data_IF_469982025185
#
_entry.id   IF_469982025185
#
_cell.length_a   1.000
_cell.length_b   1.000
_cell.length_c   1.000
_cell.angle_alpha   90.00
_cell.angle_beta   90.00
_cell.angle_gamma   90.00
#
_symmetry.space_group_name_H-M   'P 1'
#
loop_
_entity.id
_entity.type
_entity.pdbx_description
1 polymer ?
#
# COMPACT_ATOMS: atom_id res chain seq x y z
N UNK A 1 -17.79 -19.33 -7.68
CA UNK A 1 -18.72 -18.42 -6.91
C UNK A 1 -19.00 -17.11 -7.33
N UNK A 2 -18.05 -16.48 -7.48
CA UNK A 2 -18.16 -15.08 -7.75
C UNK A 2 -19.68 -14.47 -8.90
N UNK A 3 -19.73 -15.34 -9.97
CA UNK A 3 -20.74 -15.24 -10.62
C UNK A 3 -22.16 -15.72 -10.44
N UNK A 4 -22.37 -16.60 -9.45
CA UNK A 4 -23.48 -17.27 -8.91
C UNK A 4 -23.93 -15.85 -7.46
N UNK A 5 -22.66 -15.97 -6.70
CA UNK A 5 -23.31 -14.26 -5.48
C UNK A 5 -22.27 -13.09 -5.98
N UNK A 6 -22.58 -12.21 -6.96
CA UNK A 6 -21.79 -11.38 -7.63
C UNK A 6 -21.97 -9.95 -6.19
N UNK A 7 -22.87 -10.06 -5.42
CA UNK A 7 -22.73 -8.80 -4.47
C UNK A 7 -21.84 -9.45 -3.71
N UNK A 8 -22.61 -10.59 -2.55
CA UNK A 8 -21.52 -11.37 -1.55
C UNK A 8 -20.48 -11.77 -1.93
N UNK A 9 -20.05 -11.79 -3.53
CA UNK A 9 -18.51 -11.95 -3.63
C UNK A 9 -17.65 -10.56 -3.42
N UNK A 10 -18.81 -9.57 -3.94
CA UNK A 10 -17.83 -8.16 -3.67
C UNK A 10 -17.72 -8.29 -2.55
N UNK A 11 -18.71 -8.02 -1.40
CA UNK A 11 -18.19 -8.00 0.09
C UNK A 11 -17.06 -8.64 0.46
N UNK A 12 -17.03 -10.01 0.47
CA UNK A 12 -16.00 -10.85 0.71
C UNK A 12 -14.78 -10.43 0.07
N UNK A 13 -14.13 -10.34 -1.06
CA UNK A 13 -13.22 -9.70 -1.43
C UNK A 13 -12.67 -8.12 -0.32
N UNK A 14 -13.70 -7.51 -0.26
CA UNK A 14 -13.62 -6.44 0.37
C UNK A 14 -13.10 -6.64 1.75
N UNK A 15 -13.74 -7.88 2.24
CA UNK A 15 -13.32 -8.08 3.64
C UNK A 15 -12.09 -8.84 4.31
N UNK A 16 -11.59 -9.76 3.20
CA UNK A 16 -10.75 -10.54 3.28
C UNK A 16 -9.45 -10.03 2.91
N UNK A 17 -9.84 -8.95 2.19
CA UNK A 17 -8.18 -8.08 1.70
C UNK A 17 -7.74 -7.12 3.06
N UNK A 18 -8.67 -7.31 4.20
CA UNK A 18 -7.75 -6.71 5.35
C UNK A 18 -6.86 -8.07 5.84
N UNK A 19 -5.75 -7.18 5.72
CA UNK A 19 -4.82 -8.19 6.70
C UNK A 19 -5.46 -8.76 7.87
N UNK A 20 -5.28 -10.03 8.67
CA UNK A 20 -5.68 -10.27 9.85
C UNK A 20 -5.11 -9.40 11.07
N UNK A 21 -3.71 -9.00 10.67
CA UNK A 21 -2.70 -8.49 11.77
C UNK A 21 -2.37 -6.99 11.50
N UNK A 22 -1.32 -6.23 12.42
CA UNK A 22 -0.73 -4.92 12.15
C UNK A 22 0.49 -5.46 11.43
N UNK A 23 0.97 -6.69 10.98
CA UNK A 23 2.64 -7.44 10.43
C UNK A 23 2.73 -5.88 8.91
N UNK A 24 1.40 -5.84 8.43
CA UNK A 24 2.24 -5.75 7.20
C UNK A 24 2.57 -3.91 7.39
N UNK A 25 1.43 -3.33 8.16
CA UNK A 25 1.77 -2.05 8.34
C UNK A 25 3.21 -1.90 9.46
N UNK A 26 3.26 -2.57 10.19
CA UNK A 26 4.94 -2.76 10.94
C UNK A 26 5.91 -2.78 10.11
N UNK A 27 5.80 -3.65 8.87
CA UNK A 27 6.56 -4.07 7.88
C UNK A 27 6.91 -2.55 7.24
N UNK A 28 6.47 -1.81 7.24
CA UNK A 28 6.48 -0.32 6.36
C UNK A 28 6.55 0.80 6.99
N UNK A 29 6.60 0.54 8.30
CA UNK A 29 7.27 1.54 9.19
C UNK A 29 8.44 1.18 9.78
N UNK A 30 9.03 -0.39 10.03
CA UNK A 30 10.39 -0.85 9.76
C UNK A 30 11.46 0.06 8.56
N UNK A 31 10.47 -0.44 7.54
CA UNK A 31 11.16 -0.15 6.48
C UNK A 31 11.90 1.13 6.05
N UNK A 32 11.01 1.87 6.52
CA UNK A 32 10.47 3.79 6.20
C UNK A 32 11.52 4.26 7.81
N UNK A 33 12.37 3.70 8.46
CA UNK A 33 13.21 3.68 9.89
C UNK A 33 14.48 4.37 9.53
N UNK A 34 14.84 3.25 8.08
CA UNK A 34 16.06 4.22 6.88
C UNK A 34 15.55 5.41 6.74
N UNK A 35 14.71 5.67 6.01
CA UNK A 35 14.33 6.98 5.38
C UNK A 35 14.20 8.24 6.71
N UNK A 36 13.77 7.56 7.47
CA UNK A 36 13.17 8.61 8.50
C UNK A 36 14.67 8.66 9.64
N UNK A 37 15.69 7.86 9.77
CA UNK A 37 16.52 8.24 10.56
C UNK A 37 18.04 8.28 9.98
N UNK A 38 18.03 8.32 8.65
CA UNK A 38 19.73 8.28 7.66
C UNK A 38 19.22 9.25 6.54
N UNK A 39 18.39 9.92 6.39
CA UNK A 39 17.87 10.84 4.89
C UNK A 39 17.74 11.91 6.27
N UNK A 40 18.28 12.66 6.47
CA UNK A 40 18.32 14.00 6.90
C UNK A 40 17.05 14.13 8.00
N UNK A 41 17.37 14.64 9.35
CA UNK A 41 16.10 14.76 10.28
C UNK A 41 14.98 16.09 10.09
N UNK A 42 15.17 16.70 9.32
CA UNK A 42 14.50 17.61 8.35
C UNK A 42 13.21 17.50 7.29
N UNK A 43 13.06 16.08 6.73
CA UNK A 43 11.70 15.88 6.02
C UNK A 43 10.83 15.37 6.82
N UNK A 44 9.52 16.01 6.05
CA UNK A 44 8.66 16.26 6.26
C UNK A 44 7.53 15.09 6.23
N UNK A 45 6.90 14.54 7.38
CA UNK A 45 6.12 13.38 7.37
C UNK A 45 5.57 12.81 5.50
N UNK A 46 5.01 14.18 4.68
CA UNK A 46 4.20 13.98 3.80
C UNK A 46 5.95 13.78 2.53
N UNK A 47 6.68 14.31 2.65
CA UNK A 47 7.71 13.84 1.93
C UNK A 47 8.00 12.34 2.34
N UNK A 48 8.27 11.92 3.14
CA UNK A 48 8.65 10.57 3.57
C UNK A 48 7.58 9.43 3.02
N UNK A 49 6.35 9.76 2.94
CA UNK A 49 4.75 8.84 2.50
C UNK A 49 5.46 9.42 1.22
N UNK A 50 5.51 9.86 0.59
CA UNK A 50 5.46 10.43 -0.76
C UNK A 50 7.33 9.40 -1.29
N UNK A 51 8.21 8.93 -0.98
CA UNK A 51 9.21 8.31 -1.56
C UNK A 51 8.99 6.77 -1.21
N UNK A 52 8.35 6.68 0.28
CA UNK A 52 8.06 4.94 0.40
C UNK A 52 7.04 5.02 -0.71
N UNK A 53 6.02 5.63 -1.20
CA UNK A 53 4.59 5.09 -2.04
C UNK A 53 5.83 5.17 -3.44
N UNK A 54 6.26 5.62 -3.84
CA UNK A 54 6.92 6.07 -5.11
C UNK A 54 8.13 5.31 -5.23
N UNK A 55 8.54 4.48 -4.34
CA UNK A 55 9.40 3.49 -4.63
C UNK A 55 8.57 1.83 -4.54
N UNK A 56 7.94 1.85 -3.60
CA UNK A 56 6.71 0.60 -3.52
C UNK A 56 5.99 0.23 -5.20
N UNK A 57 5.42 1.57 -5.80
CA UNK A 57 4.92 1.46 -7.12
C UNK A 57 6.00 0.91 -8.01
N UNK A 58 6.93 1.59 -7.89
CA UNK A 58 8.56 1.14 -9.07
C UNK A 58 8.63 -0.16 -9.03
N UNK A 59 8.61 -0.55 -7.46
CA UNK A 59 8.94 -1.74 -7.53
C UNK A 59 7.66 -3.27 -7.57
N UNK A 60 6.24 -2.74 -8.15
CA UNK A 60 5.52 -3.39 -8.35
C UNK A 60 4.38 -2.48 -9.11
N UNK A 61 4.70 -3.16 -10.62
CA UNK A 61 4.26 -2.62 -12.09
C UNK A 61 2.24 -2.35 -12.00
N UNK A 62 2.02 -3.40 -11.19
CA UNK A 62 0.26 -3.76 -11.52
C UNK A 62 -0.23 -2.64 -10.28
N UNK A 63 0.28 -2.67 -9.33
CA UNK A 63 0.14 -1.37 -8.19
C UNK A 63 0.01 -0.44 -8.71
N UNK A 64 1.33 0.23 -9.44
CA UNK A 64 1.26 1.59 -10.25
C UNK A 64 0.24 2.00 -11.18
N UNK A 65 -0.04 0.68 -12.03
CA UNK A 65 -1.32 0.75 -12.73
C UNK A 65 -2.32 1.40 -11.84
N UNK A 66 -2.82 0.50 -11.57
CA UNK A 66 -4.17 0.33 -10.22
C UNK A 66 -4.13 1.88 -9.18
N UNK A 67 -2.88 2.44 -8.97
CA UNK A 67 -2.95 3.61 -8.02
C UNK A 67 -2.99 4.94 -8.81
N UNK A 68 -2.12 4.96 -9.72
CA UNK A 68 -1.52 5.89 -10.63
C UNK A 68 -2.34 6.02 -12.23
N UNK A 69 -2.03 4.78 -12.88
CA UNK A 69 -3.03 5.33 -14.35
C UNK A 69 -4.19 4.69 -15.10
N UNK A 70 -4.71 3.72 -13.72
CA UNK A 70 -6.13 3.38 -13.88
C UNK A 70 -6.98 4.73 -14.18
N UNK A 71 -7.53 4.68 -15.46
CA UNK A 71 -8.69 5.93 -15.64
C UNK A 71 -9.90 5.50 -14.78
N UNK A 72 -10.50 7.02 -14.59
CA UNK A 72 -11.33 6.71 -13.61
C UNK A 72 -12.60 5.76 -14.54
#
# INVERSE_FOLDING_TARGET
HANKFPVISRMARAFLAIPATSVSVERVFSASRHVCRDSRSSLKASTITSVMCTKKWLEDADLYYEAIAKPR
#
